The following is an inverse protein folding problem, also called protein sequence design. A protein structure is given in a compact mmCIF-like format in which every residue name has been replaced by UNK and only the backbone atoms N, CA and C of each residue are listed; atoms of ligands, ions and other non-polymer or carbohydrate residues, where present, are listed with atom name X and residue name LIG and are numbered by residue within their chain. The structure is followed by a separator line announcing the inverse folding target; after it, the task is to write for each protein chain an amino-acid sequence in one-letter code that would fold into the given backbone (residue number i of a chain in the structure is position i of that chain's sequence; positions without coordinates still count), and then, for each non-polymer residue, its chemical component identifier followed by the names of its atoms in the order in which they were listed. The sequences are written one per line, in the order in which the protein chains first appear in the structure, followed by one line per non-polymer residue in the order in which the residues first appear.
data_IF_420606863779
#
_entry.id   IF_420606863779
#
_cell.length_a   1.000
_cell.length_b   1.000
_cell.length_c   1.000
_cell.angle_alpha   90.00
_cell.angle_beta   90.00
_cell.angle_gamma   90.00
#
_symmetry.space_group_name_H-M   'P 1'
#
loop_
_entity.id
_entity.type
_entity.pdbx_description
1 polymer ?
#
# COMPACT_ATOMS: atom_id res chain seq x y z
N UNK A 1 -9.32 -2.82 -22.62
CA UNK A 1 -7.90 -2.23 -23.51
C UNK A 1 -7.43 -3.14 -23.86
N UNK A 2 -6.64 -3.00 -24.74
CA UNK A 2 -6.24 -4.21 -25.94
C UNK A 2 -5.17 -4.84 -25.63
N UNK A 3 -3.89 -3.98 -24.54
CA UNK A 3 -2.64 -4.56 -24.36
C UNK A 3 -2.84 -4.60 -22.76
N UNK A 4 -2.61 -5.54 -22.09
CA UNK A 4 -2.35 -5.47 -20.58
C UNK A 4 -1.01 -4.71 -20.15
N UNK A 5 -0.72 -3.49 -20.51
CA UNK A 5 0.64 -2.77 -20.74
C UNK A 5 1.31 -2.97 -19.34
N UNK A 6 0.56 -2.53 -18.12
CA UNK A 6 0.94 -2.53 -16.38
C UNK A 6 1.13 -4.08 -16.36
N UNK A 7 0.67 -4.90 -16.33
CA UNK A 7 1.00 -6.32 -16.19
C UNK A 7 2.14 -6.52 -16.89
N UNK A 8 2.35 -6.47 -17.96
CA UNK A 8 3.56 -6.76 -18.65
C UNK A 8 4.78 -5.67 -17.96
N UNK A 9 4.87 -4.39 -17.86
CA UNK A 9 5.87 -4.10 -16.84
C UNK A 9 6.17 -4.15 -15.58
N UNK A 10 5.34 -4.90 -15.14
CA UNK A 10 5.68 -5.28 -13.53
C UNK A 10 6.34 -7.00 -13.71
N UNK A 11 5.66 -7.50 -14.64
CA UNK A 11 6.71 -8.81 -15.02
C UNK A 11 7.99 -8.77 -15.51
N UNK A 12 8.26 -7.91 -16.40
CA UNK A 12 9.21 -7.73 -16.41
C UNK A 12 10.46 -7.55 -15.44
N UNK A 13 9.76 -5.90 -14.62
CA UNK A 13 10.33 -5.79 -13.62
C UNK A 13 10.78 -6.64 -12.73
N UNK A 14 10.46 -7.93 -12.26
CA UNK A 14 10.25 -8.94 -11.52
C UNK A 14 11.28 -10.09 -11.84
N UNK A 15 11.40 -10.22 -13.61
CA UNK A 15 12.23 -10.82 -14.23
C UNK A 15 13.68 -10.05 -13.69
N UNK A 16 13.52 -8.87 -13.92
CA UNK A 16 15.13 -8.20 -13.72
C UNK A 16 15.20 -8.20 -12.40
N UNK A 17 14.42 -8.24 -11.41
CA UNK A 17 14.86 -8.39 -10.15
C UNK A 17 14.97 -10.07 -9.71
N UNK A 18 14.95 -11.23 -10.02
CA UNK A 18 15.54 -12.01 -10.41
C UNK A 18 16.68 -12.66 -11.15
N UNK A 19 17.13 -11.62 -12.07
CA UNK A 19 18.23 -12.21 -13.07
C UNK A 19 19.57 -11.22 -12.08
N UNK A 20 18.87 -10.00 -11.18
CA UNK A 20 20.64 -9.47 -10.27
C UNK A 20 19.98 -10.18 -8.89
N UNK A 21 19.43 -11.50 -8.79
CA UNK A 21 19.48 -12.72 -7.39
C UNK A 21 18.79 -11.98 -6.40
N UNK A 22 17.84 -10.80 -6.71
CA UNK A 22 17.16 -10.51 -5.70
C UNK A 22 16.36 -11.67 -4.96
N UNK A 23 15.95 -11.59 -4.14
CA UNK A 23 14.80 -12.61 -3.55
C UNK A 23 13.52 -12.58 -3.23
N UNK A 24 13.43 -11.13 -3.04
CA UNK A 24 12.28 -10.45 -2.65
C UNK A 24 11.88 -9.14 -4.00
N UNK A 25 10.25 -9.15 -4.20
CA UNK A 25 9.85 -8.01 -5.07
C UNK A 25 8.93 -7.67 -4.47
N UNK A 26 9.04 -6.21 -3.69
CA UNK A 26 7.76 -5.46 -3.00
C UNK A 26 6.79 -4.42 -3.82
N UNK A 27 5.61 -5.09 -4.13
CA UNK A 27 4.40 -4.43 -4.36
C UNK A 27 4.31 -3.20 -3.62
N UNK A 28 4.63 -3.05 -2.28
CA UNK A 28 4.25 -1.51 -1.79
C UNK A 28 2.87 -2.09 -0.77
N UNK A 29 1.53 -0.88 -0.79
CA UNK A 29 0.41 -1.14 -0.28
C UNK A 29 -0.70 -1.26 -0.81
N UNK A 30 -0.94 -2.15 -0.28
CA UNK A 30 -2.91 -2.77 -1.07
C UNK A 30 -4.03 -1.86 -0.04
N UNK A 31 -5.12 -2.17 -0.93
CA UNK A 31 -6.29 -1.81 0.28
C UNK A 31 -6.36 -2.65 1.56
N UNK A 32 -6.58 -2.10 2.64
CA UNK A 32 -6.67 -2.89 4.08
C UNK A 32 -7.89 -3.62 3.86
N UNK A 33 -8.77 -4.00 3.34
CA UNK A 33 -10.12 -4.72 3.17
C UNK A 33 -10.12 -4.85 1.44
N UNK A 34 -11.34 -6.04 1.18
CA UNK A 34 -11.07 -5.85 0.11
C UNK A 34 -12.90 -5.68 -0.36
N UNK A 35 -13.15 -4.55 0.15
CA UNK A 35 -14.38 -3.85 -0.53
C UNK A 35 -13.95 -3.30 -1.75
N UNK A 36 -14.98 -4.70 -2.96
CA UNK A 36 -15.36 -3.92 -4.06
C UNK A 36 -15.37 -2.73 -4.72
N UNK A 37 -16.09 -1.90 -3.85
CA UNK A 37 -16.36 -0.34 -3.96
C UNK A 37 -15.17 0.87 -3.88
N UNK A 38 -14.34 -0.13 -2.84
CA UNK A 38 -13.01 0.80 -2.86
C UNK A 38 -12.16 1.63 -3.43
N UNK A 39 -11.96 2.64 -3.59
CA UNK A 39 -10.67 3.51 -4.98
C UNK A 39 -9.36 2.42 -4.71
N UNK A 40 -8.78 1.68 -4.25
CA UNK A 40 -7.84 0.40 -4.03
C UNK A 40 -7.84 -0.93 -4.84
N UNK A 41 -9.62 -1.22 -4.51
CA UNK A 41 -9.64 -2.59 -4.88
C UNK A 41 -9.40 -3.01 -6.09
N UNK A 42 -8.85 -2.46 -7.39
CA UNK A 42 -8.78 -2.79 -8.59
C UNK A 42 -7.15 -3.06 -8.94
N UNK A 43 -6.41 -1.90 -7.93
CA UNK A 43 -5.23 -1.78 -7.61
C UNK A 43 -4.28 -2.71 -7.05
N UNK A 44 -5.24 -3.39 -5.68
CA UNK A 44 -5.11 -4.72 -4.95
C UNK A 44 -5.53 -5.98 -5.70
N UNK A 45 -6.16 -5.81 -6.49
CA UNK A 45 -6.62 -7.21 -7.25
C UNK A 45 -5.45 -7.40 -8.52
N UNK A 46 -4.96 -6.17 -9.10
CA UNK A 46 -3.45 -5.88 -10.09
C UNK A 46 -2.64 -6.47 -9.26
N UNK A 47 -2.35 -6.21 -7.80
CA UNK A 47 -1.65 -6.15 -7.12
C UNK A 47 -0.96 -7.86 -7.15
N UNK A 48 -2.29 -8.61 -6.02
CA UNK A 48 -2.28 -9.90 -5.76
C UNK A 48 -2.08 -11.25 -7.08
N UNK A 49 -2.95 -10.34 -8.69
CA UNK A 49 -2.67 -11.10 -8.83
C UNK A 49 -1.76 -11.82 -9.63
N UNK A 50 -0.26 -11.53 -8.98
CA UNK A 50 0.92 -11.66 -9.15
C UNK A 50 1.62 -12.58 -8.48
N UNK A 51 0.62 -13.16 -7.78
CA UNK A 51 0.93 -14.14 -6.10
C UNK A 51 1.87 -13.27 -5.20
N UNK A 52 1.96 -14.15 -4.75
CA UNK A 52 3.27 -13.21 -3.43
C UNK A 52 2.11 -13.76 -2.09
N UNK A 53 2.70 -12.59 -1.12
CA UNK A 53 1.72 -12.79 0.52
C UNK A 53 1.77 -11.41 0.89
N UNK A 54 0.69 -11.49 1.66
CA UNK A 54 0.33 -10.09 2.23
C UNK A 54 0.92 -9.78 3.42
N UNK A 55 2.09 -8.90 3.62
CA UNK A 55 2.48 -8.17 5.28
C UNK A 55 1.98 -7.43 5.80
N UNK A 56 1.28 -7.44 6.65
CA UNK A 56 0.62 -6.60 7.35
C UNK A 56 1.37 -5.96 8.90
N UNK A 57 2.25 -4.70 8.39
CA UNK A 57 3.11 -3.97 9.78
C UNK A 57 2.36 -3.40 10.46
N UNK A 58 2.69 -3.58 11.81
CA UNK A 58 2.47 -2.42 12.56
C UNK A 58 1.91 -0.91 12.25
N UNK A 59 1.08 -0.37 12.61
CA UNK A 59 0.68 0.91 12.44
C UNK A 59 2.03 1.58 12.84
N UNK A 60 2.53 3.42 12.22
CA UNK A 60 3.49 4.47 12.57
C UNK A 60 2.91 4.47 13.86
N UNK A 61 4.20 4.24 14.73
CA UNK A 61 4.12 4.77 16.07
C UNK A 61 4.68 6.52 16.05
N UNK A 62 3.89 7.46 16.93
CA UNK A 62 4.70 8.62 17.09
C UNK A 62 5.15 8.72 18.72
N UNK A 63 6.36 9.28 19.03
CA UNK A 63 6.94 9.73 19.65
C UNK A 63 6.84 11.60 20.06
N UNK A 64 5.90 11.31 21.26
CA UNK A 64 5.44 13.02 21.36
C UNK A 64 7.19 13.66 22.53
N UNK A 65 7.82 14.10 21.70
CA UNK A 65 8.78 15.04 21.80
C UNK A 65 8.87 15.96 22.87
N UNK A 66 7.52 16.92 22.14
CA UNK A 66 7.25 18.37 23.33
C UNK A 66 5.59 18.22 23.38
N UNK A 67 5.32 19.08 23.96
CA UNK A 67 3.64 19.45 24.07
C UNK A 67 2.76 19.78 22.95
N UNK A 68 3.80 20.56 22.42
CA UNK A 68 2.89 20.94 21.07
C UNK A 68 2.78 19.71 20.10
N UNK A 69 3.20 18.44 19.88
CA UNK A 69 2.44 17.27 19.59
C UNK A 69 1.22 16.82 19.78
N UNK A 70 0.41 17.48 20.52
CA UNK A 70 -0.68 17.08 21.24
C UNK A 70 -1.59 17.81 20.00
N UNK A 71 -1.29 19.06 20.01
CA UNK A 71 -1.79 19.80 18.63
C UNK A 71 -2.13 19.29 17.34
N UNK A 72 -0.86 19.17 17.45
CA UNK A 72 -0.61 18.14 15.65
C UNK A 72 -1.67 16.75 15.48
N UNK A 73 -1.62 16.15 16.64
CA UNK A 73 -2.24 14.88 16.93
C UNK A 73 -3.89 15.27 16.80
N UNK A 74 -4.01 16.54 17.68
CA UNK A 74 -5.71 16.54 17.42
C UNK A 74 -5.95 16.89 15.72
N UNK A 75 -5.18 17.66 15.30
CA UNK A 75 -5.36 18.22 13.83
C UNK A 75 -5.39 17.12 13.16
N UNK A 76 -4.77 15.72 12.88
CA UNK A 76 -5.03 14.63 12.30
C UNK A 76 -5.96 13.83 12.90
N UNK A 77 -5.90 13.85 14.09
CA UNK A 77 -7.63 12.84 14.40
C UNK A 77 -8.38 13.55 13.87
N UNK A 78 -8.67 14.60 13.57
CA UNK A 78 -10.20 15.28 13.34
C UNK A 78 -10.29 15.45 11.46
N UNK A 79 -8.41 14.84 10.74
CA UNK A 79 -8.85 14.86 9.67
C UNK A 79 -8.71 13.70 9.27
N UNK A 80 -8.39 12.51 10.17
CA UNK A 80 -8.76 11.18 10.10
C UNK A 80 -9.86 10.88 9.74
N UNK A 81 -10.98 11.16 10.70
CA UNK A 81 -12.31 11.25 11.13
C UNK A 81 -13.17 11.61 9.68
N UNK A 82 -13.16 12.63 9.48
CA UNK A 82 -13.50 13.41 8.16
C UNK A 82 -12.96 12.99 6.94
N UNK A 83 -11.82 12.13 6.35
CA UNK A 83 -11.67 11.16 5.44
C UNK A 83 -12.13 9.95 5.78
N UNK A 84 -12.90 9.67 6.55
CA UNK A 84 -13.66 8.40 6.98
C UNK A 84 -12.51 7.22 7.24
N UNK A 85 -11.19 7.47 7.29
CA UNK A 85 -10.36 6.35 7.94
C UNK A 85 -10.14 6.00 9.02
N UNK A 86 -11.46 4.88 9.21
CA UNK A 86 -11.73 4.18 10.79
C UNK A 86 -11.15 2.85 10.93
#
# INVERSE_FOLDING_TARGET
RKTPASYLLQWEAIKDAKKEGLSTYNFWGIAKDDDPRGAWHGLSQFKKGFGGQRLDFVHSQDLPLTKKYWLSYLIDYVTKIKKGYN
#
